data_IF_106211840394
#
_entry.id   IF_106211840394
#
_cell.length_a   1.000
_cell.length_b   1.000
_cell.length_c   1.000
_cell.angle_alpha   90.00
_cell.angle_beta   90.00
_cell.angle_gamma   90.00
#
_symmetry.space_group_name_H-M   'P 1'
#
loop_
_entity.id
_entity.type
_entity.pdbx_description
1 polymer ?
#
# COMPACT_ATOMS: atom_id res chain seq x y z
N UNK A 1 39.98 51.46 -18.60
CA UNK A 1 40.26 50.20 -19.41
C UNK A 1 39.02 50.05 -20.12
N UNK A 2 38.99 49.46 -21.36
CA UNK A 2 38.06 49.84 -22.51
C UNK A 2 36.84 48.57 -22.44
N UNK A 3 35.74 49.28 -22.54
CA UNK A 3 34.77 48.52 -22.21
C UNK A 3 34.40 46.77 -23.33
N UNK A 4 35.82 46.37 -23.77
CA UNK A 4 36.25 44.98 -24.68
C UNK A 4 36.87 44.45 -23.16
N UNK A 5 37.77 44.88 -22.25
CA UNK A 5 38.17 44.09 -21.78
C UNK A 5 37.39 43.79 -20.58
N UNK A 6 36.47 44.74 -19.94
CA UNK A 6 35.22 44.05 -19.20
C UNK A 6 34.79 42.86 -19.87
N UNK A 7 33.95 43.14 -21.38
CA UNK A 7 33.36 42.19 -21.84
C UNK A 7 34.06 40.38 -21.90
N UNK A 8 35.39 40.88 -22.20
CA UNK A 8 36.00 39.27 -22.28
C UNK A 8 36.26 38.91 -20.90
N UNK A 9 36.96 39.77 -20.13
CA UNK A 9 36.38 39.38 -18.42
C UNK A 9 35.30 38.24 -18.03
N UNK A 10 34.08 38.82 -18.81
CA UNK A 10 32.85 38.54 -17.87
C UNK A 10 32.73 37.35 -18.79
N UNK A 11 32.95 37.31 -20.09
CA UNK A 11 32.84 35.95 -20.86
C UNK A 11 33.42 34.48 -20.32
N UNK A 12 35.13 35.10 -19.71
CA UNK A 12 35.68 34.42 -19.19
C UNK A 12 35.14 33.65 -17.91
N UNK A 13 34.70 34.29 -17.04
CA UNK A 13 34.03 34.40 -15.59
C UNK A 13 32.91 33.10 -16.07
N UNK A 14 31.83 33.50 -17.27
CA UNK A 14 30.98 32.65 -17.78
C UNK A 14 31.23 31.64 -17.68
N UNK A 15 32.68 31.02 -18.59
CA UNK A 15 33.08 29.93 -19.32
C UNK A 15 33.35 29.03 -17.88
N UNK A 16 34.50 29.74 -17.19
CA UNK A 16 34.73 29.42 -15.59
C UNK A 16 33.49 29.00 -14.77
N UNK A 17 32.64 29.83 -14.86
CA UNK A 17 31.27 29.02 -14.12
C UNK A 17 30.83 27.72 -14.90
N UNK A 18 30.74 27.92 -16.19
CA UNK A 18 29.92 26.64 -17.34
C UNK A 18 30.59 25.34 -16.47
N UNK A 19 31.87 25.58 -16.38
CA UNK A 19 32.96 24.41 -16.09
C UNK A 19 32.80 23.76 -14.54
N UNK A 20 32.55 24.77 -13.95
CA UNK A 20 32.41 24.73 -12.65
C UNK A 20 31.30 24.07 -12.07
N UNK A 21 29.97 24.43 -12.91
CA UNK A 21 28.63 23.22 -13.22
C UNK A 21 28.17 22.19 -13.64
N UNK A 22 30.09 21.81 -14.00
CA UNK A 22 29.67 20.02 -14.28
C UNK A 22 30.59 19.35 -13.42
N UNK A 23 30.96 20.09 -11.99
CA UNK A 23 31.12 18.85 -10.85
C UNK A 23 29.92 18.47 -10.75
N UNK A 24 29.93 17.48 -10.78
CA UNK A 24 28.43 16.22 -10.18
C UNK A 24 28.61 16.47 -9.02
N UNK A 25 27.83 16.44 -8.04
CA UNK A 25 27.39 16.26 -7.38
C UNK A 25 28.64 14.79 -6.36
N UNK A 26 29.06 14.99 -4.96
CA UNK A 26 29.90 13.91 -4.99
C UNK A 26 29.28 12.75 -4.92
N UNK A 27 29.36 11.72 -5.52
CA UNK A 27 28.41 10.70 -6.20
C UNK A 27 28.12 9.96 -5.21
N UNK A 28 26.60 10.22 -5.03
CA UNK A 28 25.60 9.23 -4.44
C UNK A 28 25.93 8.13 -4.85
N UNK A 29 27.25 7.75 -3.46
CA UNK A 29 27.63 6.32 -2.89
C UNK A 29 28.06 5.58 -4.46
N UNK A 30 28.14 6.25 -5.73
CA UNK A 30 28.93 5.96 -6.90
C UNK A 30 27.95 4.55 -7.35
N UNK A 31 26.84 4.26 -6.87
CA UNK A 31 25.33 3.16 -7.39
C UNK A 31 24.86 3.56 -8.82
N UNK A 32 24.64 2.27 -9.55
CA UNK A 32 23.74 2.33 -10.76
C UNK A 32 23.27 1.44 -10.86
N UNK A 33 22.25 1.43 -11.88
CA UNK A 33 21.34 0.28 -12.10
C UNK A 33 22.36 -0.81 -12.53
N UNK A 34 23.44 -1.17 -13.41
CA UNK A 34 23.86 -1.88 -13.67
C UNK A 34 24.56 -2.87 -12.41
N UNK A 35 24.62 -2.40 -11.24
CA UNK A 35 24.96 -2.68 -9.78
C UNK A 35 23.96 -4.04 -9.55
N UNK A 36 22.81 -3.96 -10.12
CA UNK A 36 21.36 -4.82 -9.32
C UNK A 36 21.60 -5.75 -10.58
N UNK A 37 20.97 -6.98 -10.67
CA UNK A 37 20.67 -8.04 -11.02
C UNK A 37 19.62 -7.61 -12.34
N UNK A 38 19.98 -7.78 -14.00
CA UNK A 38 18.99 -7.28 -14.88
C UNK A 38 17.77 -7.19 -15.19
N UNK A 39 17.32 -8.40 -14.03
CA UNK A 39 15.79 -8.85 -13.73
C UNK A 39 15.28 -7.98 -12.80
N UNK A 40 16.04 -7.22 -11.92
CA UNK A 40 16.15 -6.48 -10.80
C UNK A 40 15.08 -5.28 -11.25
N UNK A 41 13.66 -5.12 -10.25
CA UNK A 41 12.32 -4.31 -10.86
C UNK A 41 12.55 -2.92 -9.82
N UNK A 42 13.14 -1.40 -10.42
CA UNK A 42 12.86 -0.49 -9.71
C UNK A 42 11.15 0.01 -9.75
N UNK A 43 10.75 0.44 -8.75
CA UNK A 43 9.10 0.45 -8.68
C UNK A 43 9.25 1.53 -7.45
N UNK A 44 7.83 2.16 -7.26
CA UNK A 44 6.98 2.98 -6.69
C UNK A 44 5.57 2.18 -6.34
N UNK A 45 4.84 2.76 -5.51
CA UNK A 45 3.74 2.01 -4.50
C UNK A 45 3.25 3.13 -3.76
N UNK A 46 1.55 2.87 -4.10
CA UNK A 46 0.65 3.38 -3.43
C UNK A 46 -0.53 2.94 -3.17
N UNK A 47 -1.37 3.25 -2.05
CA UNK A 47 -2.59 2.80 -1.57
C UNK A 47 -3.53 3.59 -1.86
N UNK A 48 -4.56 2.81 -2.43
CA UNK A 48 -5.94 3.56 -2.75
C UNK A 48 -6.93 4.55 -1.95
N UNK A 49 -7.05 4.62 -0.74
CA UNK A 49 -7.40 5.58 0.60
C UNK A 49 -6.67 6.68 0.49
N UNK A 50 -5.19 6.54 0.33
CA UNK A 50 -4.25 7.67 0.25
C UNK A 50 -3.87 7.98 -0.78
N UNK A 51 -4.14 7.99 -2.18
CA UNK A 51 -4.15 8.34 -3.54
C UNK A 51 -5.14 9.04 -4.23
N UNK A 52 -6.50 7.51 -4.43
CA UNK A 52 -7.52 8.32 -5.01
C UNK A 52 -8.45 9.26 -4.83
N UNK A 53 -8.85 9.46 -3.68
CA UNK A 53 -9.69 10.35 -3.39
C UNK A 53 -10.85 9.99 -3.88
N UNK A 54 -12.00 11.16 -4.05
CA UNK A 54 -13.24 10.63 -4.71
C UNK A 54 -13.90 9.84 -4.42
N UNK A 55 -14.28 9.81 -2.97
CA UNK A 55 -14.59 8.88 -1.92
C UNK A 55 -16.10 8.74 -2.08
N UNK A 56 -16.99 9.72 -2.73
CA UNK A 56 -18.29 9.35 -3.00
C UNK A 56 -18.74 9.66 -4.42
N UNK A 57 -17.99 9.44 -5.40
CA UNK A 57 -18.15 9.19 -6.74
C UNK A 57 -18.51 8.13 -7.33
N UNK A 58 -19.12 7.97 -8.50
CA UNK A 58 -18.89 7.06 -9.64
C UNK A 58 -19.80 5.66 -8.71
N UNK A 59 -20.85 5.43 -7.69
CA UNK A 59 -21.50 4.72 -7.06
C UNK A 59 -19.90 3.87 -5.90
N UNK A 60 -18.90 4.74 -5.43
CA UNK A 60 -17.93 3.77 -4.45
C UNK A 60 -18.75 3.85 -2.96
N UNK A 61 -18.90 3.30 -2.43
CA UNK A 61 -19.53 2.92 -1.50
C UNK A 61 -18.49 3.91 -0.06
N UNK A 62 -19.02 3.79 1.20
CA UNK A 62 -18.02 4.02 2.41
C UNK A 62 -16.77 2.73 2.95
N UNK A 63 -15.73 3.41 3.54
CA UNK A 63 -14.99 2.23 3.53
C UNK A 63 -14.73 2.30 5.36
N UNK A 64 -14.09 2.08 5.91
CA UNK A 64 -13.74 1.95 7.68
C UNK A 64 -13.15 3.26 7.73
N UNK A 65 -12.11 3.51 6.64
CA UNK A 65 -11.23 4.86 6.67
C UNK A 65 -12.53 6.22 6.62
N UNK A 66 -12.96 6.14 5.59
CA UNK A 66 -14.00 7.31 5.43
C UNK A 66 -14.44 7.55 6.11
N UNK A 67 -15.67 6.22 7.36
CA UNK A 67 -16.02 6.69 8.87
C UNK A 67 -15.02 7.38 9.58
N UNK A 68 -14.03 6.81 9.89
CA UNK A 68 -13.03 6.77 11.21
C UNK A 68 -12.34 8.29 10.87
N UNK A 69 -12.28 9.11 9.41
CA UNK A 69 -12.04 10.05 9.46
C UNK A 69 -13.01 11.22 9.57
N UNK A 70 -14.10 11.05 8.67
CA UNK A 70 -15.33 12.01 9.19
C UNK A 70 -15.34 11.92 10.52
N UNK A 71 -16.01 10.95 11.12
CA UNK A 71 -15.81 11.27 12.52
C UNK A 71 -14.94 12.04 13.48
N UNK A 72 -13.74 12.57 12.79
CA UNK A 72 -12.87 13.86 13.35
C UNK A 72 -11.76 13.04 14.16
N UNK A 73 -11.53 11.59 13.92
CA UNK A 73 -10.30 11.02 14.54
C UNK A 73 -8.87 11.26 14.11
N UNK A 74 -8.89 11.63 13.16
CA UNK A 74 -7.24 11.96 12.77
C UNK A 74 -6.86 13.53 13.82
N UNK A 75 -5.70 13.21 14.51
CA UNK A 75 -5.34 14.36 14.97
C UNK A 75 -5.12 15.48 14.33
N UNK A 76 -4.90 15.63 13.06
CA UNK A 76 -5.21 16.92 12.24
C UNK A 76 -6.75 17.05 11.90
N UNK A 77 -7.30 16.55 11.84
CA UNK A 77 -8.81 16.49 11.23
C UNK A 77 -8.91 15.94 9.49
N UNK A 78 -7.94 15.43 9.40
CA UNK A 78 -8.11 15.58 7.65
C UNK A 78 -8.58 14.47 6.97
N UNK A 79 -8.91 14.30 6.08
CA UNK A 79 -10.04 13.57 5.23
C UNK A 79 -9.51 12.70 4.56
N UNK A 80 -9.51 11.76 3.96
CA UNK A 80 -9.07 10.92 2.42
C UNK A 80 -10.05 11.58 1.22
N UNK A 81 -10.79 12.53 1.27
CA UNK A 81 -11.80 13.02 0.40
C UNK A 81 -11.27 13.12 -0.73
N UNK A 82 -10.27 14.06 -1.09
CA UNK A 82 -9.26 14.72 -1.98
C UNK A 82 -8.31 13.23 -2.32
N UNK A 83 -7.46 13.22 -1.35
CA UNK A 83 -6.18 12.82 -1.39
C UNK A 83 -5.55 13.50 -2.09
N UNK A 84 -4.46 12.60 -2.86
CA UNK A 84 -3.60 13.31 -4.47
C UNK A 84 -4.58 12.98 -4.99
N UNK A 85 -5.86 13.19 -5.22
CA UNK A 85 -6.44 13.26 -6.28
C UNK A 85 -6.46 12.00 -7.59
N UNK A 86 -5.89 11.15 -7.11
CA UNK A 86 -5.40 10.22 -8.41
C UNK A 86 -6.22 9.65 -9.17
N UNK A 87 -7.78 9.17 -8.35
CA UNK A 87 -8.76 8.77 -9.21
C UNK A 87 -8.88 9.57 -10.44
N UNK A 88 -9.03 11.17 -10.34
CA UNK A 88 -9.16 11.89 -11.84
C UNK A 88 -7.73 11.93 -12.57
N UNK A 89 -6.59 11.97 -11.64
CA UNK A 89 -5.16 12.32 -12.42
C UNK A 89 -4.12 10.83 -12.57
N UNK A 90 -4.73 9.88 -12.35
CA UNK A 90 -3.47 8.42 -12.79
C UNK A 90 -2.97 8.70 -14.21
N UNK A 91 -3.41 9.62 -15.22
CA UNK A 91 -2.58 9.28 -16.24
C UNK A 91 -1.29 10.21 -16.07
N UNK A 92 -1.41 11.64 -15.46
CA UNK A 92 -0.31 12.40 -15.36
C UNK A 92 0.32 11.47 -14.10
N UNK A 93 0.07 11.10 -13.60
CA UNK A 93 0.54 9.97 -12.65
C UNK A 93 1.66 8.88 -13.18
N UNK A 94 1.29 8.31 -13.87
CA UNK A 94 1.37 7.20 -15.02
C UNK A 94 2.40 7.58 -16.12
N UNK A 95 2.48 9.20 -16.43
CA UNK A 95 3.42 9.89 -17.29
C UNK A 95 4.40 9.75 -16.45
N UNK A 96 4.73 10.45 -15.20
CA UNK A 96 5.45 10.77 -14.44
C UNK A 96 6.02 9.70 -14.13
N UNK A 97 5.68 8.67 -13.85
CA UNK A 97 6.66 7.07 -13.38
C UNK A 97 7.00 6.75 -15.08
N UNK A 98 6.78 6.73 -15.85
CA UNK A 98 7.43 6.93 -17.12
C UNK A 98 8.65 7.41 -17.62
N UNK A 99 8.53 9.06 -17.27
CA UNK A 99 9.49 9.24 -17.44
C UNK A 99 10.65 9.74 -16.53
N UNK A 100 10.53 9.00 -15.29
CA UNK A 100 11.42 8.56 -14.43
C UNK A 100 11.97 7.75 -14.86
N UNK A 101 11.66 6.51 -15.41
CA UNK A 101 11.90 5.52 -15.78
C UNK A 101 11.68 3.89 -14.73
N UNK A 102 10.79 4.21 -14.28
CA UNK A 102 9.96 3.58 -13.14
C UNK A 102 9.92 1.84 -13.70
N UNK A 103 10.06 0.87 -13.64
CA UNK A 103 10.07 -0.29 -13.91
C UNK A 103 8.57 -1.07 -13.89
N UNK A 104 7.94 -0.53 -12.16
CA UNK A 104 6.69 -1.33 -11.63
C UNK A 104 6.03 -0.02 -10.97
N UNK A 105 4.95 -0.28 -10.70
CA UNK A 105 4.11 0.59 -9.93
C UNK A 105 3.28 -0.51 -9.26
N UNK A 106 3.33 -0.15 -7.37
CA UNK A 106 2.78 -1.09 -6.85
C UNK A 106 1.01 -0.53 -5.89
N UNK A 107 0.35 -0.53 -6.72
CA UNK A 107 -1.31 0.16 -5.96
C UNK A 107 -2.22 -0.63 -5.51
N UNK A 108 -2.92 -0.21 -4.47
CA UNK A 108 -3.82 -1.59 -3.88
C UNK A 108 -5.49 -0.77 -4.46
N UNK A 109 -6.21 -1.79 -4.99
CA UNK A 109 -7.87 -2.05 -4.97
C UNK A 109 -8.77 -1.46 -3.84
N UNK A 110 -9.44 -0.25 -4.13
CA UNK A 110 -10.41 -0.48 -3.12
C UNK A 110 -11.75 -1.22 -3.11
N UNK A 111 -11.64 -1.35 -2.28
CA UNK A 111 -12.89 -3.00 -1.72
C UNK A 111 -13.98 -2.15 -1.91
N UNK A 112 -14.59 -1.12 -1.33
CA UNK A 112 -15.39 -0.12 -1.26
C UNK A 112 -15.72 0.46 -2.72
N UNK A 113 -14.82 0.73 -3.62
CA UNK A 113 -15.32 0.91 -5.03
C UNK A 113 -15.50 0.00 -6.18
N UNK A 114 -14.93 -1.04 -5.81
CA UNK A 114 -15.14 -2.01 -7.19
C UNK A 114 -16.01 -3.13 -6.95
N UNK A 115 -16.47 -3.12 -5.13
CA UNK A 115 -17.69 -4.13 -4.88
C UNK A 115 -18.44 -3.39 -3.48
N UNK A 116 -19.23 -2.04 -3.90
CA UNK A 116 -19.41 -1.38 -3.05
C UNK A 116 -20.37 -1.56 -1.57
N UNK A 117 -21.15 -3.18 -1.95
CA UNK A 117 -22.07 -3.60 -1.02
C UNK A 117 -21.02 -4.50 -0.17
N UNK A 118 -19.68 -4.50 -0.37
CA UNK A 118 -18.98 -5.83 0.04
C UNK A 118 -18.79 -7.04 -0.52
N UNK A 119 -19.75 -7.56 -1.18
CA UNK A 119 -20.45 -8.20 -1.98
C UNK A 119 -20.98 -8.08 -2.77
N UNK A 120 -21.57 -9.23 -4.22
CA UNK A 120 -22.38 -8.93 -4.94
C UNK A 120 -21.70 -8.30 -6.19
N UNK A 121 -22.66 -7.63 -6.98
CA UNK A 121 -22.78 -7.08 -8.39
C UNK A 121 -21.13 -5.82 -7.83
N UNK A 122 -20.52 -5.93 -9.32
CA UNK A 122 -18.85 -5.18 -9.30
C UNK A 122 -19.60 -4.04 -9.47
N UNK A 123 -19.18 -2.47 -9.45
CA UNK A 123 -19.30 -1.32 -9.98
C UNK A 123 -18.48 -1.02 -10.98
N UNK A 124 -19.38 -0.98 -12.36
CA UNK A 124 -19.17 -0.99 -13.17
C UNK A 124 -18.01 0.13 -13.38
N UNK A 125 -18.23 1.77 -12.85
CA UNK A 125 -17.52 2.14 -13.01
C UNK A 125 -15.97 2.36 -12.18
N UNK A 126 -16.19 1.91 -10.82
CA UNK A 126 -14.84 0.99 -10.20
C UNK A 126 -14.00 0.46 -10.85
N UNK A 127 -14.36 -0.64 -11.94
CA UNK A 127 -13.78 -1.71 -12.74
C UNK A 127 -13.51 -0.92 -14.10
N UNK A 128 -13.93 0.50 -14.52
CA UNK A 128 -13.74 0.90 -15.47
C UNK A 128 -12.68 1.72 -15.17
N UNK A 129 -12.02 2.33 -13.75
CA UNK A 129 -11.06 3.08 -13.81
C UNK A 129 -9.99 1.97 -13.29
N UNK A 130 -10.20 1.26 -12.83
CA UNK A 130 -8.79 -0.07 -12.03
C UNK A 130 -8.45 -0.69 -14.06
N UNK A 131 -9.39 -0.51 -14.22
CA UNK A 131 -8.99 -1.32 -15.98
C UNK A 131 -8.26 -0.10 -16.87
N UNK A 132 -8.47 0.77 -16.89
CA UNK A 132 -8.23 2.37 -17.18
C UNK A 132 -6.82 2.59 -16.82
N UNK A 133 -6.74 2.72 -15.67
CA UNK A 133 -4.75 2.70 -14.87
C UNK A 133 -4.26 1.76 -15.31
N UNK A 134 -4.51 0.27 -15.42
CA UNK A 134 -4.19 -0.92 -15.50
C UNK A 134 -3.55 -0.81 -17.36
N UNK A 135 -4.54 -0.11 -17.91
CA UNK A 135 -4.20 -0.31 -19.17
C UNK A 135 -2.95 1.07 -19.73
N UNK A 136 -3.24 1.91 -18.70
CA UNK A 136 -2.12 3.28 -19.13
C UNK A 136 -1.08 2.51 -18.89
N UNK A 137 -1.14 1.66 -17.49
CA UNK A 137 0.43 1.35 -17.43
C UNK A 137 0.83 0.68 -18.43
N UNK A 138 0.58 -0.26 -18.87
CA UNK A 138 0.37 -1.14 -19.43
C UNK A 138 0.87 -0.52 -21.45
N UNK A 139 1.09 0.35 -21.23
CA UNK A 139 0.88 0.73 -22.52
C UNK A 139 2.51 2.20 -22.16
N UNK A 140 2.61 2.21 -21.16
CA UNK A 140 4.16 2.69 -20.93
C UNK A 140 5.21 1.37 -20.66
N UNK A 141 4.33 0.06 -20.43
CA UNK A 141 5.50 -1.39 -20.43
C UNK A 141 5.95 -1.07 -18.64
N UNK A 142 5.08 -0.38 -17.68
CA UNK A 142 5.30 -0.35 -16.26
C UNK A 142 4.59 -1.27 -16.02
N UNK A 143 5.58 -2.57 -14.89
CA UNK A 143 4.87 -4.01 -14.28
C UNK A 143 3.59 -3.42 -13.23
N UNK A 144 2.50 -4.09 -13.46
CA UNK A 144 1.98 -4.32 -12.36
C UNK A 144 1.26 -4.80 -11.30
N UNK A 145 1.65 -4.28 -10.23
CA UNK A 145 1.68 -5.08 -8.61
C UNK A 145 0.75 -4.48 -7.81
N UNK A 146 -0.22 -5.15 -7.62
CA UNK A 146 -1.48 -5.34 -6.51
C UNK A 146 -1.89 -5.74 -5.95
N UNK A 147 -1.90 -4.69 -4.94
CA UNK A 147 -2.23 -5.16 -3.13
C UNK A 147 -3.95 -5.25 -3.61
N UNK A 148 -5.16 -6.63 -2.82
CA UNK A 148 -5.96 -6.64 -2.95
C UNK A 148 -6.50 -6.16 -1.67
N UNK A 149 -5.67 -5.81 -0.10
CA UNK A 149 -6.14 -5.34 0.87
C UNK A 149 -5.29 -4.47 1.84
N UNK A 150 -5.36 -2.99 1.44
CA UNK A 150 -4.23 -1.89 2.34
C UNK A 150 -5.41 -1.09 3.23
N UNK A 151 -5.58 -1.79 4.38
CA UNK A 151 -6.77 -0.92 5.50
C UNK A 151 -8.20 -0.53 5.27
N UNK A 152 -8.47 -0.73 3.97
CA UNK A 152 -9.53 0.16 3.66
C UNK A 152 -10.83 -0.63 3.17
N UNK A 153 -10.98 -1.59 4.11
CA UNK A 153 -12.36 -2.11 4.56
C UNK A 153 -13.47 -1.62 4.03
N UNK A 154 -14.43 -1.66 3.27
CA UNK A 154 -15.84 -1.82 3.44
C UNK A 154 -16.47 -1.33 4.63
N UNK A 155 -17.18 -0.33 5.16
CA UNK A 155 -18.10 0.13 6.06
C UNK A 155 -19.19 -1.04 6.24
N UNK A 156 -19.80 -1.42 5.02
CA UNK A 156 -21.23 -2.32 5.20
C UNK A 156 -20.79 -3.64 5.83
N UNK A 157 -19.69 -4.11 5.37
CA UNK A 157 -19.21 -5.10 6.49
C UNK A 157 -18.54 -5.30 7.72
N UNK A 158 -17.90 -4.02 8.33
CA UNK A 158 -17.42 -4.08 9.64
C UNK A 158 -18.96 -3.47 10.02
N UNK A 159 -19.86 -2.79 9.74
CA UNK A 159 -21.14 -2.35 10.35
C UNK A 159 -22.23 -4.01 10.42
N UNK A 160 -21.66 -4.92 9.69
CA UNK A 160 -22.60 -5.94 9.83
C UNK A 160 -22.44 -7.42 10.59
N UNK A 161 -20.65 -7.09 10.53
CA UNK A 161 -19.95 -8.09 11.84
C UNK A 161 -18.55 -8.10 12.35
N UNK A 162 -18.12 -6.83 11.88
CA UNK A 162 -16.85 -6.33 12.61
C UNK A 162 -15.61 -6.71 12.27
N UNK A 163 -16.08 -7.00 10.35
CA UNK A 163 -14.91 -6.59 9.63
C UNK A 163 -14.07 -7.99 10.05
N UNK A 164 -12.72 -7.77 10.38
CA UNK A 164 -11.65 -8.58 10.47
C UNK A 164 -11.98 -9.38 11.80
N UNK A 165 -12.80 -9.14 12.62
CA UNK A 165 -12.86 -9.49 14.18
C UNK A 165 -14.07 -11.06 14.27
N UNK A 166 -14.55 -11.28 12.54
CA UNK A 166 -15.28 -12.00 12.58
C UNK A 166 -14.78 -13.09 11.31
N UNK A 167 -14.90 -14.55 11.35
CA UNK A 167 -14.46 -15.68 10.19
C UNK A 167 -15.26 -15.51 9.24
N UNK A 168 -16.49 -14.78 9.24
CA UNK A 168 -16.84 -14.22 7.84
C UNK A 168 -15.92 -13.52 6.76
N UNK A 169 -14.99 -12.99 7.07
CA UNK A 169 -14.31 -12.27 6.53
C UNK A 169 -13.77 -13.06 5.71
N UNK A 170 -13.31 -14.34 5.44
CA UNK A 170 -12.69 -15.26 4.83
C UNK A 170 -13.04 -15.67 3.80
N UNK A 171 -14.94 -15.60 3.81
CA UNK A 171 -15.01 -15.79 2.88
C UNK A 171 -15.45 -14.46 1.37
N UNK A 172 -15.97 -13.87 2.47
CA UNK A 172 -16.11 -12.32 1.59
C UNK A 172 -14.96 -11.79 1.09
N UNK A 173 -13.90 -12.10 1.52
CA UNK A 173 -11.96 -11.59 0.94
C UNK A 173 -11.93 -12.38 -0.15
N UNK A 174 -12.26 -13.82 -0.15
CA UNK A 174 -12.00 -14.84 -0.45
C UNK A 174 -12.78 -14.12 -2.08
N UNK A 175 -13.79 -14.12 -1.95
CA UNK A 175 -14.90 -13.71 -3.26
C UNK A 175 -14.65 -12.55 -4.21
N UNK A 176 -14.04 -11.22 -3.03
CA UNK A 176 -13.45 -10.11 -3.32
C UNK A 176 -12.20 -10.49 -4.44
N UNK A 177 -11.21 -10.81 -3.69
CA UNK A 177 -10.25 -11.65 -4.15
C UNK A 177 -10.38 -12.42 -5.82
N UNK A 178 -11.26 -13.24 -5.76
CA UNK A 178 -11.82 -13.52 -7.36
C UNK A 178 -11.93 -12.68 -8.15
N UNK A 179 -13.27 -11.91 -7.61
CA UNK A 179 -13.62 -10.64 -9.03
C UNK A 179 -12.08 -9.84 -9.61
N UNK A 180 -11.25 -9.40 -8.23
CA UNK A 180 -9.83 -9.27 -8.20
C UNK A 180 -9.26 -10.04 -9.54
N UNK A 181 -8.96 -11.41 -9.39
CA UNK A 181 -8.43 -12.04 -10.45
C UNK A 181 -8.98 -12.18 -11.57
N UNK A 182 -10.28 -12.34 -11.69
CA UNK A 182 -10.94 -12.39 -13.06
C UNK A 182 -10.71 -11.41 -13.86
N UNK A 183 -11.74 -10.05 -13.30
CA UNK A 183 -10.92 -9.03 -14.26
C UNK A 183 -9.92 -8.32 -14.64
N UNK A 184 -8.38 -8.88 -13.68
CA UNK A 184 -7.47 -7.91 -14.40
C UNK A 184 -6.53 -8.87 -13.57
N UNK A 185 -6.54 -9.97 -13.71
CA UNK A 185 -5.41 -11.17 -13.90
C UNK A 185 -4.58 -11.36 -14.92
N UNK A 186 -5.08 -10.87 -16.22
CA UNK A 186 -4.42 -10.68 -17.34
C UNK A 186 -3.61 -9.78 -17.70
N UNK A 187 -3.69 -8.85 -16.83
CA UNK A 187 -2.30 -7.86 -16.88
C UNK A 187 -1.58 -7.94 -16.29
N UNK A 188 -2.19 -8.60 -14.32
CA UNK A 188 -1.40 -8.12 -13.56
C UNK A 188 -0.23 -9.47 -13.31
N UNK A 189 0.96 -8.42 -12.74
CA UNK A 189 2.34 -9.98 -12.77
C UNK A 189 2.14 -10.15 -11.22
N UNK A 190 2.06 -9.42 -10.22
CA UNK A 190 1.88 -9.26 -8.91
C UNK A 190 0.94 -9.44 -7.82
N UNK A 191 0.58 -10.24 -6.92
CA UNK A 191 -0.81 -9.77 -6.45
C UNK A 191 0.08 -10.10 -4.91
N UNK A 192 -0.62 -9.09 -4.08
CA UNK A 192 -0.15 -8.95 -2.58
C UNK A 192 -1.71 -9.29 -2.21
N UNK A 193 -1.83 -10.46 -1.26
CA UNK A 193 -3.15 -10.20 -0.86
C UNK A 193 -3.65 -9.51 0.20
N UNK A 194 -2.66 -9.10 1.12
CA UNK A 194 -2.52 -7.97 2.57
C UNK A 194 -1.72 -7.74 2.35
N UNK A 195 -1.43 -6.41 2.50
CA UNK A 195 -0.15 -5.73 3.21
C UNK A 195 -0.48 -5.73 4.42
N UNK A 196 1.12 -5.62 5.20
CA UNK A 196 1.34 -5.14 6.67
C UNK A 196 0.11 -6.14 7.48
N UNK A 197 0.28 -7.00 7.21
CA UNK A 197 -0.70 -8.03 8.32
C UNK A 197 -0.64 -7.88 9.89
N UNK A 198 0.90 -7.43 10.09
CA UNK A 198 0.90 -7.31 11.46
C UNK A 198 0.91 -5.75 11.69
N UNK A 199 1.07 -4.73 10.73
CA UNK A 199 0.76 -3.57 11.59
C UNK A 199 -0.72 -2.94 11.77
N UNK A 200 -1.57 -3.55 10.66
CA UNK A 200 -2.90 -3.01 10.89
C UNK A 200 -3.76 -3.67 11.88
N UNK A 201 -3.36 -4.63 12.23
CA UNK A 201 -4.61 -5.54 13.63
C UNK A 201 -3.56 -4.66 14.67
N UNK A 202 -2.30 -4.45 15.00
CA UNK A 202 -2.15 -3.21 15.94
C UNK A 202 -2.22 -1.60 15.97
N UNK A 203 -2.48 -0.74 14.37
CA UNK A 203 -3.24 -0.01 14.52
C UNK A 203 -4.44 -0.09 14.84
N UNK A 204 -5.37 -0.76 14.59
CA UNK A 204 -6.81 -0.81 14.41
C UNK A 204 -7.73 -1.59 15.64
N UNK A 205 -7.14 -2.31 16.15
CA UNK A 205 -7.38 -3.20 17.40
C UNK A 205 -6.55 -3.23 18.44
N UNK A 206 -5.07 -2.71 18.80
CA UNK A 206 -4.24 -2.85 20.21
C UNK A 206 -4.49 -1.45 20.50
N UNK A 207 -3.68 -0.16 19.13
CA UNK A 207 -3.55 1.07 19.46
C UNK A 207 -4.49 1.91 19.05
N UNK A 208 -5.31 1.19 18.74
CA UNK A 208 -6.44 2.48 18.36
C UNK A 208 -6.48 3.83 17.57
N UNK A 209 -5.28 3.52 16.47
CA UNK A 209 -4.96 4.60 15.71
C UNK A 209 -5.00 4.83 14.52
N UNK A 210 -5.50 3.55 14.09
CA UNK A 210 -6.11 2.96 12.60
C UNK A 210 -7.72 2.57 12.85
N UNK A 211 -8.50 2.76 11.67
CA UNK A 211 -9.80 2.17 11.63
C UNK A 211 -9.94 1.08 11.99
N UNK A 212 -10.72 0.41 12.37
CA UNK A 212 -12.20 1.40 13.19
C UNK A 212 -11.76 1.76 14.59
N UNK A 213 -10.56 1.72 15.33
CA UNK A 213 -10.01 2.51 15.80
C UNK A 213 -10.34 2.17 17.81
N UNK A 214 -10.26 0.90 17.59
CA UNK A 214 -10.48 -0.30 18.87
C UNK A 214 -9.16 -0.77 19.51
N UNK A 215 -9.45 -0.15 20.71
CA UNK A 215 -8.46 -0.61 21.90
C UNK A 215 -9.21 -1.32 23.48
N UNK A 216 -8.12 -1.83 24.65
CA UNK A 216 -8.75 -1.73 25.83
C UNK A 216 -8.67 0.38 26.50
N UNK A 217 -9.31 0.62 27.08
CA UNK A 217 -9.13 1.28 27.83
C UNK A 217 -8.57 1.47 29.65
N UNK A 218 -7.99 2.20 29.78
CA UNK A 218 -7.16 3.58 29.17
C UNK A 218 -5.63 3.39 28.36
N UNK A 219 -5.27 2.00 27.87
CA UNK A 219 -4.29 1.43 27.15
C UNK A 219 -3.96 1.71 25.83
N UNK A 220 -5.07 2.40 25.21
CA UNK A 220 -4.39 2.90 23.68
C UNK A 220 -4.20 4.07 23.47
N UNK A 221 -3.27 4.55 22.66
CA UNK A 221 -3.16 5.97 21.95
C UNK A 221 -4.50 7.28 21.64
N UNK A 222 -5.42 6.62 21.32
CA UNK A 222 -6.65 7.22 21.49
C UNK A 222 -7.47 6.91 22.69
N UNK A 223 -8.47 7.50 22.70
CA UNK A 223 -9.13 7.18 24.19
C UNK A 223 -10.90 6.38 23.50
N UNK A 224 -10.29 4.91 23.41
CA UNK A 224 -10.98 4.19 23.09
C UNK A 224 -12.54 3.92 24.04
N UNK A 225 -13.81 3.78 23.28
CA UNK A 225 -14.57 3.23 24.17
C UNK A 225 -15.41 2.29 23.92
N UNK A 226 -14.87 0.55 23.13
CA UNK A 226 -14.52 -0.26 22.78
C UNK A 226 -13.08 -1.14 22.41
N UNK A 227 -13.40 -2.07 22.51
CA UNK A 227 -12.01 -3.23 21.98
C UNK A 227 -11.61 -3.73 23.18
N UNK A 228 -10.34 -4.63 22.63
CA UNK A 228 -9.50 -6.07 23.51
C UNK A 228 -8.29 -5.81 23.35
N UNK A 229 -7.51 -5.45 23.43
CA UNK A 229 -5.69 -5.03 22.81
C UNK A 229 -5.60 -6.60 23.51
N UNK A 230 -5.71 -7.00 24.21
CA UNK A 230 -5.29 -8.50 24.72
C UNK A 230 -5.65 -9.89 23.56
N UNK A 231 -6.58 -9.30 22.80
CA UNK A 231 -7.45 -10.56 21.90
C UNK A 231 -7.57 -10.24 20.84
N UNK A 232 -8.40 -8.95 20.45
CA UNK A 232 -8.46 -8.54 19.36
C UNK A 232 -7.02 -8.75 18.32
N UNK A 233 -6.55 -8.00 18.38
CA UNK A 233 -5.50 -7.96 17.44
C UNK A 233 -4.72 -9.41 16.85
N UNK A 234 -5.15 -10.44 17.50
CA UNK A 234 -5.13 -11.91 17.29
C UNK A 234 -6.22 -12.72 16.70
N UNK A 235 -7.02 -12.28 16.94
CA UNK A 235 -8.37 -12.50 16.19
C UNK A 235 -8.11 -11.88 15.02
N UNK A 236 -7.96 -10.36 14.54
CA UNK A 236 -7.70 -9.73 13.34
C UNK A 236 -6.85 -10.78 12.68
N UNK A 237 -5.20 -10.56 12.92
CA UNK A 237 -4.47 -11.80 12.50
C UNK A 237 -4.84 -13.35 12.30
N UNK A 238 -5.65 -13.60 12.83
CA UNK A 238 -5.96 -14.88 12.22
C UNK A 238 -6.67 -15.17 11.19
N UNK A 239 -7.89 -14.29 11.27
CA UNK A 239 -8.49 -14.15 10.19
C UNK A 239 -7.97 -13.49 9.00
N UNK A 240 -6.82 -12.76 9.16
CA UNK A 240 -5.81 -12.44 7.81
C UNK A 240 -5.16 -13.64 7.37
N UNK A 241 -4.50 -14.36 7.90
CA UNK A 241 -3.99 -15.51 8.01
C UNK A 241 -4.99 -16.32 7.04
N UNK A 242 -6.41 -16.81 7.88
CA UNK A 242 -6.88 -17.82 7.00
C UNK A 242 -7.29 -16.94 5.22
N UNK A 243 -7.50 -15.79 5.08
CA UNK A 243 -8.30 -15.17 4.34
C UNK A 243 -7.19 -15.23 3.15
N UNK A 244 -5.74 -14.94 3.37
CA UNK A 244 -4.25 -14.83 2.54
C UNK A 244 -4.57 -16.29 2.06
N UNK A 245 -4.29 -17.54 2.97
CA UNK A 245 -4.30 -18.66 2.85
C UNK A 245 -5.25 -19.33 1.62
N UNK A 246 -6.82 -18.94 1.87
CA UNK A 246 -7.91 -18.88 1.02
C UNK A 246 -7.47 -18.39 -0.28
N UNK A 247 -7.23 -17.23 -0.40
CA UNK A 247 -7.60 -16.40 -2.07
C UNK A 247 -5.92 -17.22 -2.20
N UNK A 248 -4.93 -17.42 -2.01
CA UNK A 248 -3.64 -17.55 -2.35
C UNK A 248 -4.17 -19.28 -2.70
N UNK A 249 -4.72 -19.62 -2.33
CA UNK A 249 -5.18 -21.12 -2.59
C UNK A 249 -5.97 -21.15 -3.90
N UNK A 250 -7.24 -20.02 -4.24
CA UNK A 250 -7.78 -19.62 -4.95
C UNK A 250 -7.41 -19.48 -6.62
N UNK A 251 -5.87 -18.92 -6.05
CA UNK A 251 -5.17 -18.05 -7.47
C UNK A 251 -4.46 -19.38 -7.93
N UNK A 252 -4.14 -20.07 -7.16
CA UNK A 252 -2.87 -20.55 -7.72
C UNK A 252 -3.65 -22.10 -8.70
N UNK A 253 -5.45 -22.43 -7.78
CA UNK A 253 -6.23 -23.65 -8.21
C UNK A 253 -6.92 -22.82 -9.60
N UNK A 254 -6.93 -21.55 -9.78
CA UNK A 254 -7.60 -21.40 -10.79
C UNK A 254 -7.36 -20.41 -12.08
N UNK A 255 -6.39 -19.79 -11.54
CA UNK A 255 -5.78 -18.52 -12.57
C UNK A 255 -4.24 -18.64 -12.57
N UNK A 256 -3.65 -19.31 -11.71
CA UNK A 256 -1.95 -18.90 -11.77
C UNK A 256 -1.44 -19.98 -13.32
N UNK A 257 -2.29 -21.21 -13.67
CA UNK A 257 -1.76 -21.76 -14.76
C UNK A 257 -2.05 -21.08 -16.13
N UNK A 258 -3.18 -19.86 -15.82
CA UNK A 258 -3.62 -19.14 -16.82
C UNK A 258 -2.96 -17.59 -17.19
N UNK A 259 -2.68 -16.99 -16.31
CA UNK A 259 -2.42 -15.90 -15.13
C UNK A 259 -0.54 -15.79 -15.74
N UNK A 260 -0.15 -17.07 -15.34
CA UNK A 260 1.37 -17.03 -14.66
C UNK A 260 2.03 -15.88 -13.88
N UNK A 261 0.73 -14.90 -13.30
CA UNK A 261 1.60 -14.13 -12.29
C UNK A 261 1.72 -15.02 -10.73
N UNK A 262 2.36 -13.99 -10.02
CA UNK A 262 2.65 -14.42 -8.33
C UNK A 262 1.68 -13.72 -7.29
N UNK A 263 0.93 -14.50 -6.16
CA UNK A 263 0.97 -14.27 -5.38
C UNK A 263 1.14 -14.64 -4.12
N UNK A 264 1.62 -13.36 -3.34
CA UNK A 264 2.07 -13.23 -1.95
C UNK A 264 1.32 -12.41 -0.85
N UNK A 265 2.04 -12.50 0.46
CA UNK A 265 1.99 -11.09 1.16
C UNK A 265 3.13 -9.77 1.48
N UNK A 266 2.92 -9.32 2.19
CA UNK A 266 3.32 -8.05 2.50
C UNK A 266 3.65 -7.87 4.04
N UNK A 267 4.69 -8.44 4.08
CA UNK A 267 4.92 -8.44 6.29
C UNK A 267 6.14 -7.23 6.66
N UNK A 268 5.62 -6.07 7.05
CA UNK A 268 6.12 -4.96 7.31
C UNK A 268 7.20 -5.22 8.66
N UNK A 269 8.47 -5.01 8.52
CA UNK A 269 9.55 -4.96 9.74
C UNK A 269 10.35 -4.06 9.98
N UNK A 270 10.30 -3.60 11.37
CA UNK A 270 12.19 -3.60 12.21
C UNK A 270 12.94 -4.51 11.73
N UNK A 271 13.96 -3.66 11.31
CA UNK A 271 15.20 -4.97 11.53
C UNK A 271 15.45 -4.44 13.17
N UNK A 272 15.91 -5.39 14.23
CA UNK A 272 16.01 -5.01 15.39
C UNK A 272 17.53 -5.09 16.28
N UNK A 273 18.08 -4.32 16.65
CA UNK A 273 19.44 -4.84 17.71
C UNK A 273 19.08 -4.85 19.21
N UNK A 274 20.37 -6.49 19.78
CA UNK A 274 20.13 -6.19 20.93
C UNK A 274 21.02 -4.84 21.57
N UNK A 275 20.18 -4.11 22.74
CA UNK A 275 21.03 -3.31 22.92
C UNK A 275 21.87 -3.20 24.23
N UNK A 276 22.14 -4.71 24.64
CA UNK A 276 23.87 -5.13 24.80
C UNK A 276 24.01 -6.47 24.71
N UNK A 277 25.14 -6.61 24.41
CA UNK A 277 25.14 -8.45 24.53
C UNK A 277 24.73 -9.21 25.37
N UNK A 278 23.83 -8.83 26.51
CA UNK A 278 23.44 -9.92 27.36
C UNK A 278 22.61 -10.97 26.78
N UNK A 279 22.53 -12.07 27.58
CA UNK A 279 21.72 -13.12 26.97
C UNK A 279 20.11 -12.54 26.90
N UNK A 280 19.16 -11.77 28.07
CA UNK A 280 18.03 -11.24 27.94
C UNK A 280 17.85 -10.23 26.71
N UNK A 281 19.15 -9.51 26.29
CA UNK A 281 18.72 -8.39 25.46
C UNK A 281 18.71 -9.14 23.72
N UNK A 282 19.61 -10.32 24.05
CA UNK A 282 19.20 -11.09 22.52
C UNK A 282 17.69 -12.01 22.65
N UNK A 283 17.31 -12.76 23.52
CA UNK A 283 16.24 -13.01 23.94
C UNK A 283 14.74 -12.19 23.64
N UNK A 284 15.07 -10.86 24.12
CA UNK A 284 14.24 -9.87 24.01
C UNK A 284 14.21 -9.27 22.12
N UNK A 285 15.31 -9.37 21.49
CA UNK A 285 15.21 -9.24 20.09
C UNK A 285 14.94 -10.22 19.15
N UNK A 286 14.57 -11.61 19.71
CA UNK A 286 14.18 -12.56 19.18
C UNK A 286 12.51 -12.49 19.37
N UNK A 287 12.42 -12.14 20.40
CA UNK A 287 10.94 -12.41 20.94
C UNK A 287 10.14 -11.05 20.21
N UNK A 288 10.83 -9.86 19.77
CA UNK A 288 10.74 -8.72 18.87
C UNK A 288 10.33 -9.31 17.78
N UNK A 289 10.97 -9.97 16.89
CA UNK A 289 11.23 -10.40 15.71
C UNK A 289 10.34 -11.80 14.91
N UNK A 290 10.00 -12.41 16.34
CA UNK A 290 8.68 -13.48 16.29
C UNK A 290 7.53 -12.91 16.36
N UNK A 291 7.13 -11.90 17.44
CA UNK A 291 5.50 -11.00 17.18
C UNK A 291 5.45 -10.34 16.14
N UNK A 292 6.52 -9.68 15.82
CA UNK A 292 6.93 -8.76 14.38
C UNK A 292 6.53 -9.31 12.89
N UNK A 293 7.46 -10.90 12.97
CA UNK A 293 7.43 -11.18 11.60
C UNK A 293 7.36 -12.74 11.58
N UNK A 294 7.54 -13.35 12.73
CA UNK A 294 7.83 -14.73 12.41
C UNK A 294 6.18 -15.39 12.84
N UNK A 295 5.15 -14.49 12.93
CA UNK A 295 3.77 -15.03 13.32
C UNK A 295 3.09 -15.09 11.98
N UNK A 296 3.65 -14.38 10.82
CA UNK A 296 3.15 -14.13 9.59
C UNK A 296 3.73 -14.87 8.42
N UNK A 297 5.12 -15.45 8.57
CA UNK A 297 5.71 -16.21 7.19
C UNK A 297 5.64 -17.50 8.23
N UNK A 298 4.61 -18.20 7.86
CA UNK A 298 4.39 -19.82 8.22
C UNK A 298 4.83 -20.62 6.74
#
# INVERSE_FOLDING_TARGET
>A
VSATAMALSSLLLLLLLSAAHGAAAPPALGFTRSDFPPDFVFGAATSAYQYEGAVAEDGRSPSIWDTFTHAGKMPDKSTGDIASEGYHKYKDDVKLMADTNLEAYRFSISWSRLVPNGRGAVNPKGLEYYNNLINELVKHGIQIHVMLYHLDFPQVLEDEYGGWLSPRIVEDFTAFADVCFREFGDRVSYWTTIDEPNVGPIGSYDSGIFAPGRCSDPFGITKCTAGNSTVEPYIAVHNMILAHASATRLYREQYQAVQKGVVGINVYSFWTYPLTNSTVDLEATKRYQDFMFGWYVI
#
